data_IF_712000665895
#
_entry.id   IF_712000665895
#
_cell.length_a   1.000
_cell.length_b   1.000
_cell.length_c   1.000
_cell.angle_alpha   90.00
_cell.angle_beta   90.00
_cell.angle_gamma   90.00
#
_symmetry.space_group_name_H-M   'P 1'
#
loop_
_entity.id
_entity.type
_entity.pdbx_description
1 polymer ?
#
# COMPACT_ATOMS: atom_id res chain seq x y z
N UNK A 1 23.51 3.39 2.44
CA UNK A 1 22.85 2.51 1.71
C UNK A 1 21.14 2.22 2.07
N UNK A 2 20.81 3.45 0.86
CA UNK A 2 19.24 3.40 1.27
C UNK A 2 18.82 3.27 -0.05
N UNK A 3 19.36 2.50 -0.86
CA UNK A 3 18.53 2.63 -2.36
C UNK A 3 18.65 1.40 -3.34
N UNK A 4 19.48 0.10 -3.07
CA UNK A 4 19.46 -1.28 -3.63
C UNK A 4 18.29 -1.79 -3.83
N UNK A 5 17.17 -1.20 -3.96
CA UNK A 5 15.43 -1.78 -4.32
C UNK A 5 14.88 -0.77 -5.05
N UNK A 6 15.17 0.23 -5.63
CA UNK A 6 14.51 1.27 -6.18
C UNK A 6 14.81 0.21 -7.89
N UNK A 7 15.98 0.04 -8.15
CA UNK A 7 15.56 -0.94 -9.72
C UNK A 7 14.66 -1.73 -9.91
N UNK A 8 14.32 -1.90 -8.49
CA UNK A 8 13.17 -3.53 -8.44
C UNK A 8 11.92 -3.11 -8.35
N UNK A 9 11.73 -2.01 -7.73
CA UNK A 9 10.38 -1.09 -7.87
C UNK A 9 10.00 -0.21 -9.13
N UNK A 10 11.30 -0.09 -9.99
CA UNK A 10 10.85 0.41 -11.27
C UNK A 10 10.73 -0.64 -12.39
N UNK A 11 11.28 -1.58 -12.37
CA UNK A 11 10.74 -3.09 -12.87
C UNK A 11 9.52 -3.44 -12.44
N UNK A 12 9.13 -3.24 -11.81
CA UNK A 12 7.45 -3.77 -11.08
C UNK A 12 6.44 -2.72 -11.86
N UNK A 13 7.01 -1.08 -11.37
CA UNK A 13 6.17 -0.25 -11.52
C UNK A 13 5.88 0.19 -13.38
N UNK A 14 7.05 -0.35 -14.04
CA UNK A 14 7.25 -0.44 -15.67
C UNK A 14 6.23 -1.72 -16.29
N UNK A 15 6.12 -3.06 -15.54
CA UNK A 15 5.97 -4.29 -15.96
C UNK A 15 4.03 -3.83 -15.59
N UNK A 16 3.56 -3.17 -14.16
CA UNK A 16 2.43 -2.67 -13.94
C UNK A 16 2.02 -1.87 -15.29
N UNK A 17 2.61 -0.44 -15.45
CA UNK A 17 1.79 -0.06 -16.87
C UNK A 17 1.67 -0.86 -18.34
N UNK A 18 3.27 -1.47 -18.74
CA UNK A 18 2.68 -2.79 -19.55
C UNK A 18 1.71 -3.04 -19.83
N UNK A 19 1.51 -3.54 -18.69
CA UNK A 19 0.11 -5.01 -18.82
C UNK A 19 -0.80 -4.07 -18.74
N UNK A 20 -0.85 -3.44 -18.16
CA UNK A 20 -2.65 -2.29 -17.78
C UNK A 20 -3.47 -3.09 -16.69
N UNK A 21 -2.85 -3.69 -16.02
CA UNK A 21 -3.11 -4.55 -14.73
C UNK A 21 -3.52 -2.99 -13.63
N UNK A 22 -4.86 -3.21 -13.46
CA UNK A 22 -5.60 -2.21 -12.54
C UNK A 22 -5.07 -2.29 -11.25
N UNK A 23 -4.16 -1.55 -10.57
CA UNK A 23 -3.49 -1.84 -9.19
C UNK A 23 -3.49 -0.57 -8.43
N UNK A 24 -3.34 -0.95 -6.73
CA UNK A 24 -2.81 0.61 -6.20
C UNK A 24 -1.73 0.12 -5.57
N UNK A 25 -0.20 0.71 -5.37
CA UNK A 25 0.41 0.53 -4.02
C UNK A 25 0.02 0.82 -2.72
N UNK A 26 0.35 0.08 -1.74
CA UNK A 26 -0.12 0.10 -0.50
C UNK A 26 0.88 -0.47 0.71
N UNK A 27 0.50 -0.75 1.77
CA UNK A 27 1.98 -0.47 2.54
C UNK A 27 2.68 0.83 2.92
N UNK A 28 3.93 0.60 2.94
CA UNK A 28 5.07 1.66 3.12
C UNK A 28 5.07 2.62 1.92
N UNK A 29 4.61 2.09 0.80
CA UNK A 29 4.76 2.68 -0.72
C UNK A 29 3.93 4.18 -0.79
N UNK A 30 2.57 3.47 0.18
CA UNK A 30 1.32 4.71 0.17
C UNK A 30 2.04 5.70 1.40
N UNK A 31 2.16 4.94 2.70
CA UNK A 31 2.32 5.93 3.88
C UNK A 31 3.58 7.05 3.33
N UNK A 32 4.76 6.61 2.65
CA UNK A 32 5.79 7.62 2.34
C UNK A 32 5.16 8.25 1.60
N UNK A 33 4.41 8.52 0.76
CA UNK A 33 3.55 9.85 0.13
C UNK A 33 3.04 10.67 1.03
N UNK A 34 2.58 10.03 1.97
CA UNK A 34 1.87 10.81 2.49
C UNK A 34 1.92 11.28 3.80
N UNK A 35 2.77 10.69 4.65
CA UNK A 35 4.05 10.69 6.21
C UNK A 35 5.64 11.31 5.70
N UNK A 36 6.41 10.59 6.69
CA UNK A 36 7.66 10.81 6.29
C UNK A 36 8.18 9.70 5.52
N UNK A 37 8.96 9.93 4.54
CA UNK A 37 9.52 8.77 3.78
C UNK A 37 10.57 7.74 4.56
N UNK A 38 10.17 7.02 4.37
CA UNK A 38 11.35 5.87 5.50
C UNK A 38 11.60 4.35 4.37
N UNK A 39 12.58 3.41 4.49
CA UNK A 39 13.56 2.32 3.69
C UNK A 39 11.78 1.54 3.48
N UNK A 40 11.81 0.91 2.34
CA UNK A 40 11.06 -0.33 2.71
C UNK A 40 12.10 -1.38 2.18
N UNK A 41 11.46 -2.53 2.19
CA UNK A 41 12.38 -3.94 1.94
C UNK A 41 11.65 -4.80 0.91
N UNK A 42 10.62 -4.84 0.89
CA UNK A 42 9.28 -4.90 0.11
C UNK A 42 8.01 -3.83 -0.45
N UNK A 43 7.63 -4.39 -1.64
CA UNK A 43 6.53 -3.50 -2.39
C UNK A 43 5.39 -4.34 -2.17
N UNK A 44 3.97 -3.40 -1.87
CA UNK A 44 2.84 -4.12 -1.52
C UNK A 44 1.94 -3.66 -2.32
N UNK A 45 1.07 -4.81 -3.66
CA UNK A 45 0.08 -4.40 -4.59
C UNK A 45 -1.13 -4.92 -4.04
N UNK A 46 -2.13 -3.90 -4.15
CA UNK A 46 -3.39 -4.87 -4.37
C UNK A 46 -3.57 -4.86 -5.82
N UNK A 47 -4.32 -5.48 -6.55
CA UNK A 47 -4.63 -6.22 -8.08
C UNK A 47 -5.99 -6.06 -8.21
N UNK A 48 -6.73 -5.57 -9.35
CA UNK A 48 -8.11 -6.30 -9.82
C UNK A 48 -7.95 -6.36 -11.13
N UNK A 49 -7.89 -7.75 -11.19
CA UNK A 49 -7.83 -8.70 -12.68
C UNK A 49 -8.20 -10.06 -12.46
N UNK A 50 -7.76 -10.86 -13.34
CA UNK A 50 -8.05 -11.82 -13.63
C UNK A 50 -6.82 -13.06 -13.44
N UNK A 51 -6.84 -14.36 -13.83
CA UNK A 51 -5.95 -15.16 -13.83
C UNK A 51 -5.08 -14.56 -14.89
N UNK A 52 -5.97 -14.55 -16.10
CA UNK A 52 -4.81 -13.74 -17.24
C UNK A 52 -3.60 -12.72 -17.18
N UNK A 53 -4.73 -11.99 -16.29
CA UNK A 53 -3.92 -10.37 -16.08
C UNK A 53 -2.90 -10.86 -15.26
N UNK A 54 -2.97 -11.77 -14.67
CA UNK A 54 -1.92 -12.01 -13.41
C UNK A 54 -0.76 -12.55 -13.59
N UNK A 55 -1.12 -13.83 -14.83
CA UNK A 55 0.04 -14.20 -15.93
C UNK A 55 0.57 -13.59 -16.81
N UNK A 56 -0.21 -12.50 -17.20
CA UNK A 56 0.53 -11.39 -17.70
C UNK A 56 1.74 -10.57 -17.10
N UNK A 57 1.47 -10.12 -16.03
CA UNK A 57 1.96 -9.48 -15.07
C UNK A 57 2.90 -10.14 -14.64
N UNK A 58 3.50 -11.78 -14.42
CA UNK A 58 4.42 -12.59 -13.71
C UNK A 58 4.99 -12.58 -14.71
N UNK A 59 4.98 -13.01 -16.03
CA UNK A 59 5.79 -13.10 -17.16
C UNK A 59 6.39 -11.97 -17.86
N UNK A 60 5.61 -10.39 -17.29
CA UNK A 60 6.47 -9.40 -17.35
C UNK A 60 8.04 -9.04 -16.72
N UNK A 61 7.42 -9.74 -15.02
CA UNK A 61 8.32 -9.78 -13.78
C UNK A 61 9.50 -11.10 -14.38
N UNK A 62 9.18 -12.53 -14.87
CA UNK A 62 9.85 -13.64 -14.92
C UNK A 62 11.39 -13.54 -14.85
N UNK A 63 12.15 -12.40 -15.36
CA UNK A 63 13.66 -12.18 -15.93
C UNK A 63 13.98 -11.86 -14.92
N UNK A 64 13.38 -11.01 -13.63
CA UNK A 64 14.21 -10.88 -12.47
C UNK A 64 13.73 -10.98 -11.45
N UNK A 65 12.52 -11.61 -11.33
CA UNK A 65 11.49 -12.31 -9.94
C UNK A 65 11.49 -13.69 -10.31
N UNK A 66 11.53 -14.08 -9.19
CA UNK A 66 10.94 -16.19 -8.89
C UNK A 66 9.49 -15.41 -8.26
N UNK A 67 8.26 -16.19 -8.90
CA UNK A 67 7.74 -16.61 -7.87
C UNK A 67 7.39 -17.54 -7.14
N UNK A 68 7.19 -16.98 -5.94
CA UNK A 68 6.57 -18.27 -4.74
C UNK A 68 5.70 -19.29 -5.62
N UNK A 69 5.66 -20.25 -5.32
CA UNK A 69 4.65 -21.61 -5.97
C UNK A 69 4.03 -21.60 -4.87
N UNK A 70 3.49 -21.29 -3.84
CA UNK A 70 3.01 -20.94 -2.08
C UNK A 70 1.98 -19.54 -2.52
N UNK A 71 0.75 -19.55 -2.83
CA UNK A 71 -0.18 -18.63 -2.75
C UNK A 71 -0.96 -19.03 -1.06
N UNK A 72 -0.65 -17.59 -0.26
CA UNK A 72 -1.19 -17.54 1.11
C UNK A 72 -2.86 -17.18 1.13
N UNK A 73 -2.96 -16.71 1.76
CA UNK A 73 -4.22 -16.31 2.48
C UNK A 73 -4.07 -15.49 3.57
N UNK A 74 -4.15 -13.97 3.10
CA UNK A 74 -4.48 -12.57 3.90
C UNK A 74 -5.56 -12.94 4.49
N UNK A 75 -5.79 -12.95 5.83
CA UNK A 75 -6.74 -13.06 7.11
C UNK A 75 -7.52 -11.63 7.42
N UNK A 76 -6.87 -10.73 7.13
CA UNK A 76 -7.33 -9.37 7.49
C UNK A 76 -8.54 -9.02 6.57
N UNK A 77 -8.21 -8.98 5.09
CA UNK A 77 -8.95 -8.63 3.89
C UNK A 77 -9.47 -9.74 3.55
N UNK A 78 -9.35 -11.16 4.07
CA UNK A 78 -9.74 -12.31 3.51
C UNK A 78 -9.50 -12.31 2.03
N UNK A 79 -8.28 -12.05 1.60
CA UNK A 79 -7.82 -12.35 -0.04
C UNK A 79 -6.76 -13.40 -0.22
N UNK A 80 -5.94 -13.48 -1.83
CA UNK A 80 -4.58 -14.34 -2.03
C UNK A 80 -4.32 -12.91 -1.90
N UNK A 81 -2.67 -13.86 -1.78
CA UNK A 81 -1.54 -13.40 -1.69
C UNK A 81 -0.36 -13.98 -3.09
N UNK A 82 -0.05 -13.29 -3.49
CA UNK A 82 1.17 -13.94 -4.53
C UNK A 82 2.28 -13.34 -3.85
N UNK A 83 3.42 -14.06 -3.37
CA UNK A 83 4.90 -13.39 -3.74
C UNK A 83 5.85 -13.51 -4.46
N UNK A 84 6.46 -12.43 -5.04
CA UNK A 84 7.75 -12.74 -5.76
C UNK A 84 8.78 -12.10 -5.25
N UNK A 85 9.83 -12.72 -5.14
CA UNK A 85 11.22 -12.62 -4.91
C UNK A 85 12.32 -12.07 -6.01
N UNK A 86 13.07 -10.75 -5.70
CA UNK A 86 14.04 -10.54 -6.93
C UNK A 86 15.25 -11.44 -6.80
N UNK A 87 15.41 -11.94 -7.86
CA UNK A 87 16.85 -13.02 -7.93
C UNK A 87 17.95 -12.75 -7.47
N UNK A 88 18.26 -11.57 -7.64
CA UNK A 88 19.56 -10.94 -6.89
C UNK A 88 19.66 -10.45 -5.81
N UNK A 89 18.57 -10.06 -5.10
CA UNK A 89 18.66 -9.56 -3.37
C UNK A 89 17.40 -10.45 -3.08
N UNK A 90 16.81 -9.88 -1.76
CA UNK A 90 16.13 -10.12 -1.05
C UNK A 90 14.57 -9.65 -0.78
N UNK A 91 15.07 -8.38 -2.00
CA UNK A 91 13.46 -7.50 -2.34
C UNK A 91 12.07 -8.46 -2.70
N UNK A 92 10.98 -8.14 -1.95
CA UNK A 92 10.26 -8.94 -2.35
C UNK A 92 8.92 -8.16 -2.68
N UNK A 93 7.98 -8.50 -3.50
CA UNK A 93 6.75 -7.82 -3.88
C UNK A 93 5.13 -8.60 -3.82
N UNK A 94 4.70 -8.36 -2.61
CA UNK A 94 3.58 -9.08 -2.52
C UNK A 94 2.52 -8.42 -3.28
N UNK A 95 1.79 -9.75 -4.05
CA UNK A 95 0.09 -8.82 -4.72
C UNK A 95 -0.71 -9.79 -4.44
N UNK A 96 -1.57 -8.85 -3.79
CA UNK A 96 -2.53 -9.08 -3.08
C UNK A 96 -3.87 -8.80 -4.09
N UNK A 97 -5.15 -9.99 -4.58
CA UNK A 97 -6.04 -9.34 -5.01
C UNK A 97 -7.02 -8.65 -3.91
N UNK A 98 -8.24 -8.03 -4.86
CA UNK A 98 -8.57 -7.01 -4.18
C UNK A 98 -9.93 -7.74 -3.18
N UNK A 99 -10.03 -7.86 -2.26
CA UNK A 99 -11.23 -8.62 -1.15
C UNK A 99 -12.34 -8.01 -1.92
N UNK A 100 -13.48 -8.20 -1.25
CA UNK A 100 -15.12 -7.90 -1.62
C UNK A 100 -15.23 -7.08 -0.60
N UNK A 101 -14.23 -6.71 0.63
CA UNK A 101 -14.73 -5.47 1.72
C UNK A 101 -14.99 -4.68 1.26
N UNK A 102 -15.97 -3.82 1.78
CA UNK A 102 -16.21 -2.83 1.63
C UNK A 102 -15.73 -1.51 1.31
N UNK A 103 -14.49 -1.27 2.57
CA UNK A 103 -13.71 -0.29 2.50
C UNK A 103 -12.56 -0.57 1.29
N UNK A 104 -12.12 -1.84 0.92
CA UNK A 104 -10.89 -2.11 0.22
C UNK A 104 -11.60 -2.40 -1.26
N UNK A 105 -13.01 -2.31 -1.30
CA UNK A 105 -13.35 -1.86 -2.82
C UNK A 105 -13.48 0.09 -2.81
N UNK A 106 -13.70 0.68 -1.80
CA UNK A 106 -13.49 1.87 -1.44
C UNK A 106 -12.63 2.58 -2.23
N UNK A 107 -11.52 1.94 -1.16
CA UNK A 107 -9.83 2.78 -1.22
C UNK A 107 -9.15 2.49 -2.49
N UNK A 108 -9.91 1.24 -2.94
CA UNK A 108 -9.00 1.09 -4.45
C UNK A 108 -9.65 1.84 -5.98
N UNK A 109 -11.33 1.76 -5.19
CA UNK A 109 -11.98 3.35 -6.20
C UNK A 109 -11.30 4.67 -5.85
N UNK A 110 -10.90 5.04 -4.95
CA UNK A 110 -10.60 6.67 -4.26
C UNK A 110 -9.06 6.92 -4.39
N UNK A 111 -8.12 5.50 -4.90
CA UNK A 111 -6.61 5.67 -5.52
C UNK A 111 -6.26 7.39 -6.21
N UNK A 112 -5.12 7.51 -5.70
CA UNK A 112 -4.87 8.66 -6.64
C UNK A 112 -3.83 7.82 -7.95
N UNK A 113 -3.70 8.27 -9.07
CA UNK A 113 -2.87 8.21 -9.69
C UNK A 113 -1.81 9.53 -9.20
N UNK A 114 -0.29 8.93 -9.18
CA UNK A 114 0.94 9.89 -9.00
C UNK A 114 2.19 9.62 -9.88
N UNK A 115 2.93 10.50 -10.23
CA UNK A 115 4.48 10.35 -10.87
C UNK A 115 5.04 9.89 -9.33
N UNK A 116 5.70 8.87 -9.10
CA UNK A 116 6.63 8.77 -8.06
C UNK A 116 8.17 8.89 -8.04
N UNK A 117 8.70 9.77 -7.58
CA UNK A 117 10.00 10.25 -7.63
C UNK A 117 10.78 9.45 -8.38
N UNK A 118 11.06 8.53 -7.30
CA UNK A 118 12.05 7.86 -7.08
C UNK A 118 11.83 6.15 -8.24
N UNK A 119 10.84 6.40 -8.60
CA UNK A 119 10.27 5.53 -10.01
C UNK A 119 10.37 5.46 -11.40
N UNK A 120 10.58 6.97 -11.19
CA UNK A 120 10.45 7.42 -12.85
C UNK A 120 8.58 7.20 -13.53
N UNK A 121 8.07 6.80 -12.62
CA UNK A 121 6.93 5.77 -13.32
C UNK A 121 5.69 6.47 -12.52
N UNK A 122 4.62 6.70 -13.28
CA UNK A 122 2.97 6.44 -12.24
C UNK A 122 2.30 5.60 -12.24
N UNK A 123 1.96 5.42 -11.13
CA UNK A 123 1.42 4.71 -9.99
C UNK A 123 0.77 5.02 -9.45
N UNK A 124 0.00 4.02 -9.06
CA UNK A 124 -1.30 4.67 -8.02
C UNK A 124 -1.68 3.86 -6.95
N UNK A 125 -1.57 5.06 -5.74
CA UNK A 125 -1.34 5.01 -4.28
C UNK A 125 -2.62 5.36 -3.50
N UNK A 126 -2.79 4.41 -2.44
CA UNK A 126 -4.04 5.12 -1.34
C UNK A 126 -4.24 6.80 -1.41
N UNK A 127 -5.30 7.07 -1.11
CA UNK A 127 -5.09 8.36 -0.35
C UNK A 127 -4.65 8.52 0.81
N UNK A 128 -4.58 9.70 1.73
CA UNK A 128 -4.02 9.67 3.13
C UNK A 128 -5.28 9.09 3.74
N UNK A 129 -6.47 9.50 3.97
CA UNK A 129 -7.34 8.73 4.83
C UNK A 129 -7.32 7.06 4.76
N UNK A 130 -6.98 6.66 3.45
CA UNK A 130 -7.22 5.20 3.19
C UNK A 130 -5.89 4.49 4.12
N UNK A 131 -4.82 4.85 3.81
CA UNK A 131 -3.13 4.92 4.53
C UNK A 131 -3.91 4.73 6.13
N UNK A 132 -4.29 5.61 6.47
CA UNK A 132 -4.82 6.10 8.23
C UNK A 132 -5.76 4.61 8.30
N UNK A 133 -7.13 4.58 7.75
CA UNK A 133 -7.73 3.45 8.06
C UNK A 133 -7.27 1.95 8.30
N UNK A 134 -6.50 1.80 7.01
CA UNK A 134 -5.93 0.38 6.69
C UNK A 134 -4.88 0.18 8.02
N UNK A 135 -3.86 0.98 8.19
CA UNK A 135 -3.27 1.00 8.84
C UNK A 135 -3.10 0.74 10.44
N UNK A 136 -4.60 1.47 10.83
CA UNK A 136 -5.14 1.18 12.09
C UNK A 136 -5.64 -0.21 12.10
N UNK A 137 -6.61 -0.93 10.70
CA UNK A 137 -6.89 -2.25 10.72
C UNK A 137 -5.74 -3.64 11.48
N UNK A 138 -4.67 -2.83 10.47
CA UNK A 138 -3.20 -3.87 10.88
C UNK A 138 -2.94 -3.73 12.33
N UNK A 139 -2.48 -2.67 12.86
CA UNK A 139 -2.57 -2.01 13.96
C UNK A 139 -0.58 -2.96 14.91
N UNK A 140 0.07 -2.99 13.87
CA UNK A 140 1.49 -3.83 14.08
C UNK A 140 2.28 -2.40 14.56
N UNK A 141 2.99 -2.46 15.21
CA UNK A 141 3.97 -0.96 16.12
C UNK A 141 4.52 -0.02 14.85
N UNK A 142 4.40 -0.40 13.48
CA UNK A 142 5.29 0.10 12.47
C UNK A 142 3.89 0.87 11.50
N UNK A 143 3.01 0.34 11.85
CA UNK A 143 1.69 0.59 11.43
C UNK A 143 1.00 1.95 11.92
N UNK A 144 1.28 2.12 13.55
CA UNK A 144 0.95 2.47 14.17
C UNK A 144 1.62 4.52 14.11
N UNK A 145 2.83 3.91 13.66
CA UNK A 145 3.89 4.92 14.07
C UNK A 145 3.57 5.47 12.13
N UNK A 146 3.32 4.83 11.29
CA UNK A 146 2.78 5.24 10.03
C UNK A 146 1.76 6.15 10.12
N UNK A 147 0.97 5.64 11.16
CA UNK A 147 -0.13 6.79 11.10
C UNK A 147 0.20 7.85 11.50
N UNK A 148 0.65 8.00 12.81
CA UNK A 148 1.32 9.09 13.42
C UNK A 148 2.17 9.89 12.34
N UNK A 149 2.84 9.61 11.10
CA UNK A 149 3.85 10.46 10.73
C UNK A 149 2.67 11.16 9.62
N UNK A 150 1.76 10.19 9.02
CA UNK A 150 0.59 10.55 7.68
C UNK A 150 -0.57 12.00 8.34
N UNK A 151 -0.46 11.66 9.96
CA UNK A 151 -1.37 12.87 11.06
C UNK A 151 -0.42 13.70 11.03
N UNK A 152 0.62 14.18 11.58
CA UNK A 152 1.57 14.60 11.27
C UNK A 152 1.89 15.39 10.41
N UNK A 153 2.10 14.92 9.05
CA UNK A 153 2.48 15.81 7.75
C UNK A 153 1.10 16.09 7.01
N UNK A 154 0.14 15.92 7.46
CA UNK A 154 -1.47 16.16 6.78
C UNK A 154 -2.03 17.33 7.61
N UNK A 155 -1.88 18.45 6.73
CA UNK A 155 -2.51 19.86 7.47
C UNK A 155 -3.77 19.46 8.19
N UNK A 156 -4.73 19.73 9.70
CA UNK A 156 -5.72 19.44 10.06
C UNK A 156 -7.35 19.83 9.06
N UNK A 157 -6.92 20.25 7.71
CA UNK A 157 -8.24 20.74 7.14
C UNK A 157 -8.00 19.94 5.66
N UNK A 158 -7.23 19.35 5.39
CA UNK A 158 -6.43 18.45 4.02
C UNK A 158 -6.97 17.30 3.94
N UNK A 159 -7.96 16.35 5.44
CA UNK A 159 -8.45 15.04 5.87
C UNK A 159 -9.94 15.26 6.04
N UNK A 160 -10.34 14.22 5.08
CA UNK A 160 -11.76 13.79 5.11
C UNK A 160 -11.90 13.31 7.01
N UNK A 161 -12.38 13.89 7.51
CA UNK A 161 -12.44 13.36 9.09
C UNK A 161 -14.28 12.70 8.94
N UNK A 162 -15.09 12.90 8.15
CA UNK A 162 -16.14 12.16 8.36
C UNK A 162 -15.95 10.77 8.20
N UNK A 163 -15.25 10.94 6.49
CA UNK A 163 -14.74 9.40 5.76
C UNK A 163 -13.84 8.51 6.94
N UNK A 164 -12.60 9.09 7.52
CA UNK A 164 -12.14 8.57 8.14
C UNK A 164 -12.62 7.79 9.66
N UNK A 165 -13.48 8.79 10.40
CA UNK A 165 -14.35 7.88 11.36
C UNK A 165 -15.63 7.15 11.10
N UNK A 166 -15.95 7.53 9.92
CA UNK A 166 -16.91 6.53 9.47
C UNK A 166 -16.31 4.95 9.51
N UNK A 167 -15.01 5.00 8.41
CA UNK A 167 -14.67 3.20 8.68
C UNK A 167 -14.03 3.00 9.61
N UNK A 168 -13.07 4.02 10.66
CA UNK A 168 -12.71 3.40 11.50
C UNK A 168 -13.62 2.85 12.69
N UNK A 169 -15.07 3.14 13.05
CA UNK A 169 -16.25 2.92 13.53
C UNK A 169 -16.37 2.10 13.01
N UNK A 170 -16.61 1.30 11.86
CA UNK A 170 -16.85 0.01 11.50
C UNK A 170 -16.08 -1.24 11.55
N UNK A 171 -14.50 -0.59 11.83
CA UNK A 171 -13.32 -1.42 12.02
C UNK A 171 -13.42 -1.45 13.15
N UNK A 172 -14.16 -0.99 13.97
CA UNK A 172 -13.64 -0.87 15.53
C UNK A 172 -12.19 -0.48 16.36
N UNK A 173 -11.85 0.74 15.19
CA UNK A 173 -10.48 1.11 15.15
C UNK A 173 -10.87 2.43 15.95
N UNK A 174 -11.94 2.98 15.89
CA UNK A 174 -12.05 4.60 16.03
C UNK A 174 -11.51 5.03 17.50
N UNK A 175 -11.15 4.38 19.30
CA UNK A 175 -10.74 4.84 19.96
C UNK A 175 -9.15 4.78 19.65
N UNK A 176 -8.70 3.79 18.85
CA UNK A 176 -7.12 3.74 18.55
C UNK A 176 -6.21 4.88 17.80
N UNK A 177 -7.56 5.40 16.64
CA UNK A 177 -7.53 6.76 16.31
C UNK A 177 -7.18 7.72 17.43
N UNK A 178 -8.15 7.60 18.33
CA UNK A 178 -8.65 9.40 19.18
C UNK A 178 -7.60 9.35 20.19
N UNK A 179 -6.99 8.36 20.46
CA UNK A 179 -5.07 7.79 21.16
C UNK A 179 -4.31 8.75 20.19
N UNK A 180 -3.43 8.04 19.33
CA UNK A 180 -2.98 8.19 18.44
C UNK A 180 -3.12 10.17 18.06
N UNK A 181 -3.92 10.42 17.99
CA UNK A 181 -4.02 11.71 17.62
C UNK A 181 -4.35 12.61 18.92
N UNK A 182 -4.34 12.28 20.05
CA UNK A 182 -3.58 12.91 21.36
C UNK A 182 -2.27 13.08 21.62
N UNK A 183 -1.77 12.16 20.85
CA UNK A 183 -0.12 12.00 20.94
C UNK A 183 0.78 13.01 19.89
N UNK A 184 0.02 13.13 19.06
CA UNK A 184 0.20 14.39 17.95
C UNK A 184 0.33 15.93 18.84
N UNK A 185 2.10 16.55 18.94
CA UNK A 185 1.72 18.14 19.41
C UNK A 185 1.08 18.82 18.49
N UNK A 186 -0.17 19.92 18.67
CA UNK A 186 -0.44 20.52 18.04
C UNK A 186 0.45 21.53 17.59
N UNK A 187 0.88 21.53 16.24
CA UNK A 187 1.46 22.98 15.77
C UNK A 187 0.30 24.32 16.18
N UNK A 188 1.22 25.08 17.36
CA UNK A 188 0.28 26.00 17.19
C UNK A 188 0.53 27.58 15.66
#
# INVERSE_FOLDING_TARGET
MADDHIPHMMRVAKALEATGVSHVLVGSMSSNVHGFARSTKDMDLVVQTDAAGLDRLFAALQDSFDLDPQVSFETITGTLRHILVAKDSKFKVEVFHISPDAHDQERFRRRLTVNYPSLDARVCILTAEDVIITKLRWARVKDLEDVKDVLSVQESGALNWDYIHHWTSIHGTRAKLDALRAEIPKID
#
